data_IF_292181803150
#
_entry.id   IF_292181803150
#
_cell.length_a   1.000
_cell.length_b   1.000
_cell.length_c   1.000
_cell.angle_alpha   90.00
_cell.angle_beta   90.00
_cell.angle_gamma   90.00
#
_symmetry.space_group_name_H-M   'P 1'
#
loop_
_entity.id
_entity.type
_entity.pdbx_description
1 polymer ?
#
# COMPACT_ATOMS: atom_id res chain seq x y z
N UNK A 1 -21.25 -7.66 18.73
CA UNK A 1 -21.43 -7.08 18.97
C UNK A 1 -20.25 -6.40 18.20
N UNK A 2 -18.72 -6.71 17.44
CA UNK A 2 -18.23 -6.31 17.18
C UNK A 2 -18.66 -6.73 15.39
N UNK A 3 -19.28 -7.67 15.50
CA UNK A 3 -19.61 -8.34 14.04
C UNK A 3 -20.65 -6.63 13.67
N UNK A 4 -21.59 -6.71 14.44
CA UNK A 4 -22.57 -4.92 13.97
C UNK A 4 -21.74 -3.99 14.62
N UNK A 5 -20.12 -3.80 14.85
CA UNK A 5 -20.18 -2.50 14.80
C UNK A 5 -19.22 -2.54 13.17
N UNK A 6 -19.00 -3.76 12.79
CA UNK A 6 -18.59 -3.71 11.50
C UNK A 6 -19.30 -3.10 10.40
N UNK A 7 -20.53 -4.15 10.59
CA UNK A 7 -21.32 -3.87 9.52
C UNK A 7 -22.13 -1.88 9.63
N UNK A 8 -22.15 -1.37 10.90
CA UNK A 8 -22.15 -0.29 10.87
C UNK A 8 -21.06 0.76 10.30
N UNK A 9 -19.76 0.78 10.14
CA UNK A 9 -18.85 1.32 9.80
C UNK A 9 -18.71 0.94 8.02
N UNK A 10 -19.05 -0.10 7.84
CA UNK A 10 -19.12 -0.30 6.51
C UNK A 10 -20.96 0.40 5.81
N UNK A 11 -21.56 0.45 6.60
CA UNK A 11 -22.83 0.51 6.18
C UNK A 11 -23.25 2.24 6.19
N UNK A 12 -22.66 2.65 7.02
CA UNK A 12 -23.09 4.36 8.04
C UNK A 12 -22.11 5.00 7.82
N UNK A 13 -20.81 4.63 8.18
CA UNK A 13 -19.65 5.20 8.02
C UNK A 13 -18.94 5.28 6.76
N UNK A 14 -19.20 4.36 5.62
CA UNK A 14 -18.92 4.52 4.61
C UNK A 14 -16.87 3.93 4.25
N UNK A 15 -17.13 3.29 5.48
CA UNK A 15 -15.59 2.37 5.67
C UNK A 15 -14.89 1.65 4.52
N UNK A 16 -14.23 1.62 3.98
CA UNK A 16 -13.46 0.28 3.36
C UNK A 16 -14.01 -1.12 4.08
N UNK A 17 -14.31 -1.99 3.45
CA UNK A 17 -13.87 -3.60 3.67
C UNK A 17 -12.87 -4.34 4.40
N UNK A 18 -11.11 -3.46 3.56
CA UNK A 18 -9.84 -3.44 4.44
C UNK A 18 -10.29 -2.62 5.64
N UNK A 19 -10.20 -1.37 6.16
CA UNK A 19 -10.49 -0.76 7.11
C UNK A 19 -11.36 -1.83 8.26
N UNK A 20 -12.29 -2.37 8.16
CA UNK A 20 -13.26 -2.77 8.46
C UNK A 20 -12.36 -4.39 9.08
N UNK A 21 -11.97 -5.00 7.89
CA UNK A 21 -11.01 -6.38 8.22
C UNK A 21 -10.01 -6.07 9.06
N UNK A 22 -9.25 -4.46 9.49
CA UNK A 22 -8.10 -4.21 10.10
C UNK A 22 -8.58 -4.22 11.79
N UNK A 23 -9.80 -3.49 11.63
CA UNK A 23 -10.72 -3.41 13.05
C UNK A 23 -10.62 -4.58 13.87
N UNK A 24 -11.74 -5.59 12.50
CA UNK A 24 -12.25 -6.64 13.21
C UNK A 24 -10.90 -7.17 13.67
N UNK A 25 -9.88 -7.94 13.39
CA UNK A 25 -8.52 -8.91 13.58
C UNK A 25 -7.97 -7.93 14.58
N UNK A 26 -8.00 -6.54 15.05
CA UNK A 26 -7.30 -5.96 16.56
C UNK A 26 -8.32 -6.43 17.45
N UNK A 27 -9.31 -5.90 17.39
CA UNK A 27 -10.39 -6.55 18.23
C UNK A 27 -10.90 -7.33 18.74
N UNK A 28 -11.03 -8.48 17.53
CA UNK A 28 -10.49 -9.77 18.15
C UNK A 28 -9.97 -10.73 18.64
N UNK A 29 -8.52 -9.84 18.46
CA UNK A 29 -7.17 -10.22 18.84
C UNK A 29 -7.68 -9.73 20.73
N UNK A 30 -7.86 -8.22 21.02
CA UNK A 30 -8.34 -8.04 22.38
C UNK A 30 -9.03 -8.83 23.17
N UNK A 31 -10.30 -8.82 22.22
CA UNK A 31 -11.26 -9.88 22.79
C UNK A 31 -10.58 -10.87 23.60
N UNK A 32 -9.68 -11.77 22.66
CA UNK A 32 -9.46 -12.84 23.44
C UNK A 32 -8.04 -12.81 24.79
N UNK A 33 -7.71 -11.80 24.17
CA UNK A 33 -7.06 -11.22 25.37
C UNK A 33 -7.33 -11.01 26.57
N UNK A 34 -8.74 -10.68 26.87
CA UNK A 34 -9.78 -10.26 27.64
C UNK A 34 -10.00 -11.49 28.30
N UNK A 35 -10.28 -12.33 27.42
CA UNK A 35 -11.09 -13.91 27.85
C UNK A 35 -9.81 -14.64 28.84
N UNK A 36 -8.86 -14.40 28.67
CA UNK A 36 -7.51 -15.41 29.13
C UNK A 36 -7.79 -14.37 30.28
N UNK A 37 -7.93 -13.41 30.76
CA UNK A 37 -7.25 -12.79 31.71
C UNK A 37 -8.55 -12.27 33.09
N UNK A 38 -9.79 -12.36 32.12
CA UNK A 38 -11.17 -12.18 33.40
C UNK A 38 -12.38 -13.48 33.07
N UNK A 39 -12.20 -13.43 34.44
CA UNK A 39 -13.23 -14.66 34.61
C UNK A 39 -15.13 -14.79 33.62
N UNK A 40 -15.41 -13.49 33.73
CA UNK A 40 -16.49 -13.26 33.06
C UNK A 40 -16.39 -11.62 31.77
N UNK A 41 -15.78 -11.71 30.60
CA UNK A 41 -15.29 -10.75 30.08
C UNK A 41 -16.56 -10.53 29.44
N UNK A 42 -17.16 -8.64 29.74
CA UNK A 42 -18.01 -8.01 29.24
C UNK A 42 -17.09 -7.06 28.37
N UNK A 43 -17.57 -6.22 27.55
CA UNK A 43 -17.52 -4.91 26.79
C UNK A 43 -17.49 -3.91 27.85
N UNK A 44 -18.28 -4.31 28.50
CA UNK A 44 -18.82 -3.26 29.70
C UNK A 44 -17.70 -3.41 31.20
N UNK A 45 -17.43 -4.55 30.90
CA UNK A 45 -16.10 -4.40 32.00
C UNK A 45 -14.95 -4.03 31.90
N UNK A 46 -14.55 -3.81 30.51
CA UNK A 46 -13.32 -3.44 30.20
C UNK A 46 -13.45 -2.06 30.39
N UNK A 47 -11.79 -1.53 31.54
CA UNK A 47 -11.30 -0.32 31.49
C UNK A 47 -9.99 0.07 31.33
N UNK A 48 -9.34 1.49 31.61
CA UNK A 48 -8.37 1.93 30.99
C UNK A 48 -7.05 0.62 31.25
N UNK A 49 -7.19 0.73 32.46
CA UNK A 49 -5.85 -1.12 32.70
C UNK A 49 -5.98 -2.06 31.60
N UNK A 50 -7.07 -2.44 31.33
CA UNK A 50 -7.25 -3.76 29.69
C UNK A 50 -6.47 -3.22 29.22
N UNK A 51 -6.65 -2.04 28.53
CA UNK A 51 -6.28 -1.25 27.12
C UNK A 51 -4.69 -1.66 27.45
N UNK A 52 -4.17 -0.66 28.53
CA UNK A 52 -2.77 -0.72 28.88
C UNK A 52 -2.45 -2.09 29.36
N UNK A 53 -2.70 -2.82 29.60
CA UNK A 53 -1.97 -4.00 29.38
C UNK A 53 -2.03 -4.56 28.35
N UNK A 54 -3.12 -4.41 27.46
CA UNK A 54 -3.03 -5.44 25.76
C UNK A 54 -2.00 -4.35 25.06
N UNK A 55 -1.48 -2.88 25.69
CA UNK A 55 -0.34 -2.46 24.83
C UNK A 55 0.87 -2.85 25.35
N UNK A 56 0.84 -3.21 25.93
CA UNK A 56 2.07 -3.65 27.55
C UNK A 56 2.03 -5.47 26.70
N UNK A 57 1.30 -6.17 26.37
CA UNK A 57 1.58 -7.68 25.56
C UNK A 57 1.70 -6.94 24.13
N UNK A 58 1.18 -6.40 23.73
CA UNK A 58 1.70 -6.22 22.01
C UNK A 58 2.88 -5.44 21.78
N UNK A 59 3.41 -4.97 23.22
CA UNK A 59 4.42 -4.71 22.71
C UNK A 59 5.96 -5.39 23.11
N UNK A 60 5.46 -6.67 24.27
CA UNK A 60 6.09 -7.82 24.52
C UNK A 60 6.43 -8.63 23.45
N UNK A 61 5.18 -9.00 22.84
CA UNK A 61 5.27 -10.03 21.53
C UNK A 61 6.15 -9.18 20.26
N UNK A 62 6.81 -8.15 20.44
CA UNK A 62 7.33 -7.39 19.56
C UNK A 62 6.74 -6.45 18.60
N UNK A 63 5.83 -6.36 18.71
CA UNK A 63 4.29 -5.81 17.79
C UNK A 63 5.09 -4.10 17.46
N UNK A 64 4.95 -3.95 16.31
CA UNK A 64 5.58 -2.13 15.81
C UNK A 64 4.67 -1.46 16.42
N UNK A 65 4.90 0.31 17.40
CA UNK A 65 4.10 0.87 17.26
C UNK A 65 3.18 1.56 16.49
N UNK A 66 2.96 1.43 15.24
CA UNK A 66 2.16 1.36 13.96
C UNK A 66 1.01 0.49 14.18
N UNK A 67 1.73 -0.82 14.51
CA UNK A 67 0.31 -2.35 15.16
C UNK A 67 -0.24 -1.68 16.12
N UNK A 68 0.39 -0.96 17.19
CA UNK A 68 -0.78 -0.66 18.60
C UNK A 68 -1.34 0.82 18.14
N UNK A 69 -0.71 1.61 17.66
CA UNK A 69 -1.50 3.28 17.23
C UNK A 69 -3.35 2.56 16.23
N UNK A 70 -2.96 1.71 15.50
CA UNK A 70 -3.98 0.95 14.98
C UNK A 70 -4.88 -0.01 15.69
N UNK A 71 -4.57 -0.48 16.43
CA UNK A 71 -5.28 -1.27 17.66
C UNK A 71 -5.84 -0.48 18.78
N UNK A 72 -5.32 0.85 19.12
CA UNK A 72 -5.99 2.13 20.31
C UNK A 72 -6.80 2.88 18.62
N UNK A 73 -6.75 3.15 17.49
CA UNK A 73 -7.68 3.40 16.78
C UNK A 73 -9.06 2.80 16.84
N UNK A 74 -8.69 1.50 16.29
CA UNK A 74 -9.74 0.90 16.21
C UNK A 74 -10.69 0.85 18.04
N UNK A 75 -9.58 0.64 19.04
CA UNK A 75 -10.71 0.63 20.06
C UNK A 75 -11.49 1.48 20.46
N UNK A 76 -10.76 3.05 20.31
CA UNK A 76 -11.29 4.69 20.13
C UNK A 76 -12.72 3.87 19.37
N UNK A 77 -12.47 3.62 18.34
CA UNK A 77 -13.67 3.95 17.44
C UNK A 77 -14.75 2.61 17.79
N UNK A 78 -14.97 1.42 17.79
CA UNK A 78 -15.54 1.00 18.84
C UNK A 78 -15.91 1.43 19.96
N UNK A 79 -15.78 1.30 20.90
CA UNK A 79 -15.86 1.59 22.15
C UNK A 79 -16.89 3.04 22.43
N UNK A 80 -16.70 3.94 21.31
CA UNK A 80 -17.36 5.26 20.85
C UNK A 80 -18.74 4.72 20.49
N UNK A 81 -18.79 3.68 19.47
CA UNK A 81 -20.03 2.77 18.75
C UNK A 81 -20.16 2.43 20.24
N UNK A 82 -19.98 1.63 21.28
CA UNK A 82 -20.70 1.09 22.63
C UNK A 82 -21.29 2.47 22.95
N UNK A 83 -20.67 3.44 23.36
CA UNK A 83 -20.83 4.52 24.10
C UNK A 83 -22.32 4.90 23.55
N UNK A 84 -22.60 5.29 21.93
CA UNK A 84 -23.49 5.88 21.34
C UNK A 84 -24.84 4.84 21.51
N UNK A 85 -24.37 3.19 21.37
CA UNK A 85 -25.70 2.69 21.09
C UNK A 85 -25.94 1.53 21.83
N UNK A 86 -25.09 1.18 22.91
CA UNK A 86 -25.05 0.40 23.94
C UNK A 86 -25.31 0.57 25.66
N UNK A 87 -24.75 1.97 25.67
CA UNK A 87 -25.57 2.77 27.17
C UNK A 87 -24.33 2.33 27.50
N UNK A 88 -22.48 1.86 27.30
CA UNK A 88 -21.36 2.23 27.49
C UNK A 88 -21.41 4.07 28.45
N UNK A 89 -21.05 4.06 29.86
CA UNK A 89 -20.99 5.30 30.03
C UNK A 89 -19.79 6.28 29.61
N UNK A 90 -18.37 5.85 29.59
CA UNK A 90 -17.46 5.74 29.35
C UNK A 90 -16.67 5.49 28.28
N UNK A 91 -15.83 5.65 27.31
CA UNK A 91 -15.01 4.93 26.11
C UNK A 91 -13.59 5.16 26.92
N UNK A 92 -13.21 3.88 27.45
CA UNK A 92 -12.25 3.75 28.16
C UNK A 92 -10.93 3.61 27.32
N UNK A 93 -10.90 3.54 26.14
CA UNK A 93 -9.21 3.83 24.72
C UNK A 93 -9.22 5.41 24.89
N UNK A 94 -10.06 6.75 24.89
CA UNK A 94 -9.39 7.79 24.76
C UNK A 94 -8.90 7.94 25.63
N UNK A 95 -8.24 7.64 27.21
CA UNK A 95 -7.42 7.98 27.96
C UNK A 95 -6.36 7.20 27.57
N UNK A 96 -5.99 6.82 26.60
CA UNK A 96 -4.88 5.90 26.44
C UNK A 96 -3.96 6.58 24.74
N UNK A 97 -2.98 7.19 24.93
CA UNK A 97 -1.92 8.05 24.55
C UNK A 97 -1.37 7.11 22.89
N UNK A 98 -1.28 7.57 22.61
CA UNK A 98 -0.70 6.54 21.41
C UNK A 98 0.91 6.50 21.45
N UNK A 99 1.29 5.64 20.93
CA UNK A 99 2.77 5.14 20.94
C UNK A 99 3.47 6.01 19.79
N UNK A 100 4.72 6.85 20.37
CA UNK A 100 5.42 7.24 19.43
C UNK A 100 5.63 6.62 18.46
N UNK A 101 5.72 6.59 17.34
CA UNK A 101 6.22 6.20 15.80
C UNK A 101 7.69 6.98 15.71
N UNK A 102 8.76 6.47 15.55
CA UNK A 102 10.09 6.65 14.82
C UNK A 102 9.89 7.10 13.64
N UNK A 103 10.08 8.01 12.79
CA UNK A 103 10.27 8.92 12.06
C UNK A 103 11.46 8.19 10.89
N UNK A 104 11.24 7.05 10.28
CA UNK A 104 11.87 6.53 9.57
C UNK A 104 12.05 6.84 8.30
N UNK A 105 13.06 7.37 7.80
CA UNK A 105 13.24 7.36 6.18
C UNK A 105 12.51 6.50 5.25
N UNK A 106 11.79 6.58 4.67
CA UNK A 106 11.62 5.43 3.44
C UNK A 106 13.00 4.97 3.37
N UNK A 107 13.01 3.34 3.06
CA UNK A 107 13.80 3.11 2.05
C UNK A 107 13.40 2.65 0.91
N UNK A 108 14.26 2.94 -0.15
CA UNK A 108 13.87 2.80 -1.55
C UNK A 108 14.55 1.74 -2.34
N UNK A 109 14.23 1.17 -3.25
CA UNK A 109 14.87 -0.04 -3.98
C UNK A 109 16.50 0.39 -4.48
N UNK A 110 17.29 0.08 -4.53
CA UNK A 110 18.58 0.65 -5.10
C UNK A 110 18.34 0.17 -6.83
N UNK A 111 19.24 1.12 -7.49
CA UNK A 111 18.92 1.20 -8.72
C UNK A 111 19.75 -0.32 -9.86
N UNK A 112 20.42 -1.08 -8.77
CA UNK A 112 21.27 -2.17 -9.30
C UNK A 112 19.91 -2.89 -9.58
N UNK A 113 18.92 -3.29 -8.43
CA UNK A 113 18.10 -4.06 -8.54
C UNK A 113 17.11 -3.82 -9.95
N UNK A 114 16.58 -2.59 -10.31
CA UNK A 114 15.63 -2.29 -11.54
C UNK A 114 16.36 -3.20 -13.01
N UNK A 115 17.96 -2.44 -12.73
CA UNK A 115 19.43 -3.04 -13.63
C UNK A 115 18.89 -4.56 -13.70
N UNK A 116 19.22 -4.96 -12.88
CA UNK A 116 18.85 -6.58 -12.87
C UNK A 116 17.42 -6.95 -13.34
N UNK A 117 16.91 -6.72 -13.11
CA UNK A 117 15.32 -6.55 -13.61
C UNK A 117 15.18 -6.52 -15.31
N UNK A 118 15.75 -5.34 -15.69
CA UNK A 118 15.43 -5.01 -16.92
C UNK A 118 16.19 -6.47 -17.91
N UNK A 119 17.64 -6.37 -17.12
CA UNK A 119 18.03 -7.36 -18.02
C UNK A 119 17.87 -8.64 -18.01
N UNK A 120 16.82 -9.45 -16.98
CA UNK A 120 16.01 -10.85 -16.42
C UNK A 120 14.72 -10.40 -17.84
N UNK A 121 14.50 -9.65 -17.63
CA UNK A 121 13.18 -9.43 -18.57
C UNK A 121 13.70 -8.93 -19.97
N UNK A 122 14.74 -8.88 -20.32
CA UNK A 122 15.19 -8.17 -21.71
C UNK A 122 14.45 -8.52 -22.91
N UNK A 123 13.73 -9.67 -23.02
CA UNK A 123 12.66 -10.35 -24.13
C UNK A 123 11.96 -10.68 -23.33
N UNK A 124 10.71 -9.76 -23.21
CA UNK A 124 9.71 -9.51 -22.80
C UNK A 124 8.48 -11.06 -23.42
N UNK A 125 8.78 -10.42 -25.02
CA UNK A 125 7.96 -11.08 -25.59
C UNK A 125 7.96 -12.87 -26.25
N UNK A 126 9.08 -13.03 -25.48
CA UNK A 126 9.19 -14.59 -25.07
C UNK A 126 9.31 -15.25 -24.39
N UNK A 127 8.86 -14.54 -23.26
CA UNK A 127 7.92 -14.35 -21.68
C UNK A 127 7.13 -15.48 -21.93
N UNK A 128 6.32 -16.34 -21.39
CA UNK A 128 4.73 -17.12 -20.68
C UNK A 128 4.01 -15.74 -20.24
N UNK A 129 2.82 -15.87 -20.93
CA UNK A 129 1.65 -14.69 -20.60
C UNK A 129 1.74 -14.14 -19.32
N UNK A 130 1.70 -15.30 -18.32
CA UNK A 130 1.87 -14.25 -17.00
C UNK A 130 3.53 -13.98 -16.61
N UNK A 131 4.18 -14.37 -17.23
CA UNK A 131 5.36 -13.33 -16.79
C UNK A 131 5.39 -12.35 -17.16
N UNK A 132 5.04 -12.38 -18.51
CA UNK A 132 4.75 -10.83 -19.05
C UNK A 132 4.05 -9.92 -18.14
N UNK A 133 2.95 -10.56 -18.10
CA UNK A 133 1.84 -9.89 -17.51
C UNK A 133 2.39 -8.97 -16.33
N UNK A 134 3.16 -9.51 -15.15
CA UNK A 134 3.97 -9.32 -14.00
C UNK A 134 5.42 -8.60 -14.56
N UNK A 135 5.04 -8.87 -15.79
CA UNK A 135 6.49 -7.58 -16.17
C UNK A 135 6.06 -6.18 -16.07
N UNK A 136 5.02 -6.03 -16.81
CA UNK A 136 4.22 -4.83 -17.11
C UNK A 136 3.95 -4.63 -15.91
N UNK A 137 3.23 -4.90 -15.30
CA UNK A 137 2.78 -4.66 -13.44
C UNK A 137 4.13 -4.10 -12.59
N UNK A 138 5.13 -4.27 -12.91
CA UNK A 138 6.07 -3.68 -12.05
C UNK A 138 6.14 -2.03 -13.13
N UNK A 139 6.34 -2.71 -14.17
CA UNK A 139 6.68 -1.41 -15.16
C UNK A 139 5.75 -0.14 -14.76
N UNK A 140 4.46 -0.67 -14.56
CA UNK A 140 3.66 0.66 -14.20
C UNK A 140 3.59 1.03 -12.63
N UNK A 141 4.71 0.52 -12.02
CA UNK A 141 4.37 0.36 -10.61
C UNK A 141 5.85 1.69 -10.40
N UNK A 142 6.73 0.95 -11.48
CA UNK A 142 7.91 1.27 -11.22
C UNK A 142 8.15 3.32 -12.27
N UNK A 143 7.43 2.88 -13.21
CA UNK A 143 7.40 4.30 -14.35
C UNK A 143 6.36 5.65 -14.09
N UNK A 144 5.20 4.93 -13.51
CA UNK A 144 4.36 5.87 -13.07
C UNK A 144 3.73 5.97 -11.88
N UNK A 145 4.33 5.23 -10.93
CA UNK A 145 4.36 4.86 -9.23
C UNK A 145 2.95 4.40 -9.25
N UNK A 146 1.96 3.71 -9.42
CA UNK A 146 0.77 3.01 -9.38
C UNK A 146 0.63 1.90 -8.31
N UNK A 147 -0.25 2.22 -7.13
CA UNK A 147 -0.75 1.04 -6.09
C UNK A 147 -0.75 -0.57 -6.97
N UNK A 148 -0.36 -1.02 -6.22
CA UNK A 148 -0.75 -2.37 -6.13
C UNK A 148 -2.24 -2.73 -7.03
N UNK A 149 -3.49 -1.99 -5.75
CA UNK A 149 -4.69 -2.36 -6.31
C UNK A 149 -5.22 -1.32 -7.39
N UNK A 150 -4.21 -0.62 -7.97
CA UNK A 150 -4.76 0.31 -8.94
C UNK A 150 -4.05 0.02 -10.11
N UNK A 151 -2.84 -0.91 -10.28
CA UNK A 151 -2.76 -1.62 -11.36
C UNK A 151 -3.25 -2.71 -11.74
N UNK A 152 -3.83 -3.45 -10.67
CA UNK A 152 -4.93 -4.60 -10.85
C UNK A 152 -6.13 -4.38 -11.32
N UNK A 153 -6.31 -2.85 -11.19
CA UNK A 153 -8.05 -2.62 -11.41
C UNK A 153 -7.73 -1.54 -12.74
N UNK A 154 -6.61 -1.91 -13.55
CA UNK A 154 -6.78 -0.93 -14.55
C UNK A 154 -7.27 -1.63 -16.06
N UNK A 155 -8.44 -0.86 -16.51
CA UNK A 155 -8.58 -0.95 -17.67
C UNK A 155 -7.86 -0.11 -18.81
N UNK A 156 -7.72 -1.18 -20.14
CA UNK A 156 -7.50 -0.52 -21.21
C UNK A 156 -8.30 0.60 -21.80
N UNK A 157 -9.19 0.75 -21.67
CA UNK A 157 -10.67 1.78 -21.53
C UNK A 157 -9.83 2.96 -20.66
N UNK A 158 -8.89 3.07 -19.32
CA UNK A 158 -8.88 4.20 -18.81
C UNK A 158 -7.21 4.80 -19.79
N UNK A 159 -6.65 4.09 -20.82
CA UNK A 159 -5.42 4.45 -21.34
C UNK A 159 -5.56 5.26 -22.88
N UNK A 160 -5.18 6.21 -22.43
CA UNK A 160 -5.24 7.16 -23.74
C UNK A 160 -4.86 8.26 -24.13
N UNK A 161 -3.82 8.70 -25.02
CA UNK A 161 -3.49 9.96 -25.37
C UNK A 161 -1.96 10.27 -24.89
N UNK A 162 -1.41 8.82 -24.43
CA UNK A 162 -0.04 9.03 -23.12
C UNK A 162 -0.33 9.20 -21.94
N UNK A 163 -1.56 9.06 -21.38
CA UNK A 163 -2.23 9.30 -19.87
C UNK A 163 -3.32 7.96 -19.59
N UNK A 164 -3.31 7.56 -18.01
CA UNK A 164 -3.69 6.84 -17.79
C UNK A 164 -4.88 7.58 -17.06
N UNK A 165 -6.14 7.38 -16.93
CA UNK A 165 -7.00 7.65 -15.72
C UNK A 165 -6.96 6.23 -14.66
N UNK A 166 -7.09 6.85 -13.26
CA UNK A 166 -6.10 6.16 -12.17
C UNK A 166 -7.36 6.72 -11.31
N UNK A 167 -8.45 5.93 -11.04
CA UNK A 167 -9.66 5.68 -9.97
C UNK A 167 -9.32 5.21 -8.37
N UNK A 168 -8.83 6.33 -7.43
CA UNK A 168 -8.25 5.85 -6.15
C UNK A 168 -8.97 5.69 -5.82
N UNK A 169 -8.22 5.62 -4.19
CA UNK A 169 -9.50 5.43 -3.02
C UNK A 169 -10.28 6.73 -2.75
N UNK A 170 -11.70 6.34 -1.91
CA UNK A 170 -13.24 7.07 -2.42
C UNK A 170 -13.64 7.64 -3.51
N UNK A 171 -13.02 6.92 -4.80
CA UNK A 171 -13.51 7.13 -5.67
C UNK A 171 -12.96 8.37 -6.40
N UNK A 172 -11.74 8.91 -6.12
CA UNK A 172 -11.13 9.76 -6.88
C UNK A 172 -10.53 9.51 -7.77
N UNK A 173 -10.74 10.17 -8.72
CA UNK A 173 -10.04 10.27 -9.73
C UNK A 173 -8.38 11.12 -10.37
N UNK A 174 -7.59 10.53 -11.04
CA UNK A 174 -6.42 11.21 -11.55
C UNK A 174 -6.36 11.00 -12.33
N UNK A 175 -5.20 12.10 -13.12
CA UNK A 175 -4.41 11.75 -14.71
C UNK A 175 -3.48 11.45 -13.86
N UNK A 176 -2.56 10.07 -14.74
CA UNK A 176 -0.88 9.97 -14.45
C UNK A 176 -0.46 9.87 -16.35
N UNK A 177 0.64 10.27 -16.08
CA UNK A 177 1.34 11.03 -17.49
C UNK A 177 2.06 9.21 -18.04
N UNK A 178 2.24 8.98 -19.28
CA UNK A 178 2.95 7.71 -20.00
C UNK A 178 3.99 8.26 -20.16
N UNK A 179 5.49 8.06 -19.58
CA UNK A 179 6.46 8.04 -20.50
C UNK A 179 7.01 7.24 -21.68
N UNK A 180 7.54 7.72 -22.64
CA UNK A 180 7.95 7.02 -23.95
C UNK A 180 8.21 5.72 -23.47
N UNK A 181 9.03 4.91 -22.52
CA UNK A 181 9.53 3.45 -22.56
C UNK A 181 8.34 2.72 -21.75
N UNK A 182 7.50 3.48 -20.84
CA UNK A 182 6.16 2.79 -20.65
C UNK A 182 5.06 2.51 -21.33
N UNK A 183 4.95 3.53 -22.38
CA UNK A 183 4.52 3.33 -23.72
C UNK A 183 4.38 2.43 -24.51
N UNK A 184 5.84 2.21 -25.24
CA UNK A 184 6.57 1.12 -26.09
C UNK A 184 6.34 -0.10 -25.06
N UNK A 185 6.13 -0.42 -23.96
CA UNK A 185 6.09 -1.64 -22.76
C UNK A 185 4.36 -1.68 -23.11
N UNK A 186 3.47 -1.11 -22.64
CA UNK A 186 2.22 -1.41 -22.98
C UNK A 186 1.48 -1.67 -24.27
N UNK A 187 2.10 -0.75 -25.62
CA UNK A 187 1.85 -1.24 -26.63
C UNK A 187 2.23 -2.51 -27.52
N UNK A 188 3.54 -2.96 -26.86
CA UNK A 188 3.87 -4.47 -27.19
C UNK A 188 2.83 -5.23 -26.33
N UNK A 189 2.95 -5.11 -25.23
CA UNK A 189 1.80 -5.89 -24.61
C UNK A 189 0.63 -6.07 -24.81
N UNK A 190 -0.12 -4.71 -25.00
CA UNK A 190 -1.50 -5.13 -25.46
C UNK A 190 -1.68 -6.06 -26.94
N UNK A 191 -1.11 -5.50 -27.76
CA UNK A 191 -1.14 -6.27 -29.20
C UNK A 191 -0.95 -7.88 -28.42
N UNK A 192 0.29 -8.53 -27.95
CA UNK A 192 0.06 -9.74 -27.76
C UNK A 192 -0.90 -9.98 -27.10
N UNK A 193 -1.43 -9.55 -25.82
CA UNK A 193 -2.39 -9.84 -24.89
C UNK A 193 -3.86 -10.08 -25.73
N UNK A 194 -3.82 -9.46 -26.97
CA UNK A 194 -5.19 -9.44 -28.19
C UNK A 194 -4.69 -10.94 -28.53
N UNK A 195 -3.61 -10.74 -29.23
CA UNK A 195 -3.42 -12.33 -29.72
C UNK A 195 -3.57 -13.31 -29.18
N UNK A 196 -3.23 -13.53 -28.01
CA UNK A 196 -3.33 -14.46 -26.70
C UNK A 196 -4.49 -15.10 -26.20
N UNK A 197 -5.69 -13.62 -25.75
CA UNK A 197 -6.75 -13.83 -25.70
C UNK A 197 -8.09 -14.43 -26.50
N UNK A 198 -7.78 -13.59 -27.81
CA UNK A 198 -8.07 -14.00 -29.13
C UNK A 198 -9.52 -13.05 -28.90
N UNK A 199 -9.28 -11.68 -28.20
CA UNK A 199 -10.28 -10.62 -27.74
C UNK A 199 -9.47 -9.47 -27.49
N UNK A 200 -10.69 -7.94 -27.24
CA UNK A 200 -10.04 -7.06 -26.70
C UNK A 200 -9.92 -7.74 -24.96
N UNK A 201 -8.50 -7.11 -24.53
CA UNK A 201 -8.57 -7.56 -23.38
C UNK A 201 -9.19 -6.28 -22.79
N UNK A 202 -9.72 -6.69 -21.22
CA UNK A 202 -10.30 -5.32 -20.37
C UNK A 202 -9.36 -4.73 -19.50
N UNK A 203 -8.54 -5.99 -19.15
CA UNK A 203 -7.42 -5.14 -17.76
C UNK A 203 -6.05 -5.73 -18.67
N UNK A 204 -5.43 -4.47 -17.84
CA UNK A 204 -4.08 -4.78 -18.40
C UNK A 204 -2.99 -5.63 -17.90
N UNK A 205 -3.42 -5.90 -16.46
CA UNK A 205 -3.00 -7.42 -16.04
C UNK A 205 -4.36 -7.91 -15.34
N UNK A 206 -3.81 -9.46 -16.37
CA UNK A 206 -4.69 -10.11 -16.22
C UNK A 206 -3.94 -11.49 -15.88
N UNK A 207 -5.07 -12.85 -15.22
CA UNK A 207 -4.48 -14.22 -16.02
C UNK A 207 -4.61 -14.62 -17.03
N UNK A 208 -4.08 -15.94 -17.70
CA UNK A 208 -4.30 -16.57 -18.90
C UNK A 208 -6.07 -16.28 -19.84
N UNK A 209 -6.66 -16.39 -18.72
CA UNK A 209 -8.27 -16.18 -19.01
C UNK A 209 -8.91 -15.21 -18.82
N UNK A 210 -7.95 -13.93 -19.16
CA UNK A 210 -8.52 -12.58 -19.19
C UNK A 210 -9.00 -11.83 -17.65
N UNK A 211 -9.22 -12.99 -16.61
CA UNK A 211 -9.72 -12.46 -15.27
C UNK A 211 -8.83 -11.62 -14.69
N UNK A 212 -9.50 -11.10 -13.36
CA UNK A 212 -8.50 -10.54 -12.66
C UNK A 212 -7.78 -10.98 -11.28
N UNK A 213 -6.36 -10.75 -11.62
CA UNK A 213 -5.12 -11.51 -10.75
C UNK A 213 -5.55 -10.91 -9.32
N UNK A 214 -5.91 -11.91 -8.29
CA UNK A 214 -5.70 -11.76 -6.91
C UNK A 214 -4.63 -11.05 -5.89
N UNK A 215 -4.93 -9.86 -5.06
CA UNK A 215 -3.92 -8.75 -4.63
C UNK A 215 -3.14 -10.05 -3.70
N UNK A 216 -3.29 -11.31 -3.11
CA UNK A 216 -2.74 -12.19 -2.46
C UNK A 216 -1.15 -12.85 -3.63
N UNK A 217 -2.22 -13.06 -4.93
CA UNK A 217 -0.89 -13.91 -5.46
C UNK A 217 -0.16 -12.53 -6.17
N UNK A 218 -0.52 -11.62 -6.42
CA UNK A 218 0.13 -10.37 -6.45
C UNK A 218 0.99 -10.01 -6.24
N UNK A 219 0.84 -9.61 -4.76
CA UNK A 219 2.18 -9.28 -3.89
C UNK A 219 3.00 -10.51 -3.84
N UNK A 220 2.81 -11.60 -3.96
CA UNK A 220 3.55 -12.79 -3.35
C UNK A 220 4.62 -12.60 -4.63
N UNK A 221 3.76 -12.99 -5.94
CA UNK A 221 4.89 -12.81 -7.61
C UNK A 221 6.07 -11.58 -7.23
N UNK A 222 5.58 -10.40 -7.18
CA UNK A 222 6.49 -9.04 -7.25
C UNK A 222 7.23 -9.66 -6.20
N UNK A 223 7.04 -9.96 -4.37
CA UNK A 223 8.21 -9.72 -3.60
C UNK A 223 9.20 -11.28 -4.27
N UNK A 224 8.47 -12.37 -4.81
CA UNK A 224 9.71 -13.32 -5.52
C UNK A 224 10.58 -12.67 -6.35
N UNK A 225 10.17 -11.95 -7.53
CA UNK A 225 10.86 -11.56 -8.66
C UNK A 225 11.86 -9.98 -8.39
N UNK A 226 11.13 -9.42 -7.26
CA UNK A 226 12.37 -8.89 -6.25
C UNK A 226 13.56 -8.86 -5.91
N UNK A 227 12.80 -10.18 -4.87
CA UNK A 227 14.17 -10.68 -4.37
C UNK A 227 15.33 -11.35 -5.20
N UNK A 228 14.40 -12.37 -6.52
CA UNK A 228 15.54 -12.87 -7.23
C UNK A 228 16.60 -11.79 -8.08
N UNK A 229 15.82 -10.91 -8.45
CA UNK A 229 16.67 -9.75 -8.64
C UNK A 229 18.03 -8.87 -7.42
N UNK A 230 17.94 -9.57 -6.46
CA UNK A 230 18.67 -8.69 -5.30
C UNK A 230 18.43 -8.08 -4.37
N UNK A 231 17.10 -7.76 -4.49
CA UNK A 231 16.16 -7.08 -3.59
C UNK A 231 16.41 -7.21 -2.34
N UNK A 232 16.33 -6.73 -0.97
CA UNK A 232 16.31 -6.93 0.38
C UNK A 232 14.72 -7.34 0.57
N UNK A 233 14.87 -8.87 1.15
CA UNK A 233 13.68 -9.13 1.64
C UNK A 233 12.70 -8.01 2.29
N UNK A 234 13.04 -7.10 3.28
CA UNK A 234 12.12 -6.19 3.70
C UNK A 234 11.60 -5.30 2.40
N UNK A 235 12.19 -4.82 1.71
CA UNK A 235 11.95 -3.58 0.52
C UNK A 235 11.21 -4.54 -0.77
N UNK A 236 11.36 -6.16 -0.57
CA UNK A 236 10.86 -6.35 -1.59
C UNK A 236 8.82 -6.99 -1.81
N UNK A 237 8.05 -5.29 -1.82
CA UNK A 237 6.86 -5.20 -2.02
C UNK A 237 6.73 -4.04 -2.95
N UNK A 238 5.61 -3.77 -3.11
CA UNK A 238 4.85 -3.37 -4.23
C UNK A 238 4.57 -1.71 -3.46
N UNK A 239 5.01 -1.62 -2.47
CA UNK A 239 4.72 -0.09 -1.99
C UNK A 239 6.18 0.21 -1.74
N UNK A 240 7.37 -0.55 -1.86
CA UNK A 240 8.67 -0.02 -2.09
C UNK A 240 9.19 0.61 -3.61
N UNK A 241 8.31 -0.57 -4.52
CA UNK A 241 8.22 0.48 -5.76
C UNK A 241 7.35 1.14 -6.09
N UNK A 242 6.75 1.96 -5.68
CA UNK A 242 6.05 3.34 -5.93
C UNK A 242 6.89 4.34 -5.11
N UNK A 243 7.29 3.62 -3.60
CA UNK A 243 8.35 5.09 -2.55
C UNK A 243 9.64 5.28 -3.58
N UNK A 244 10.68 4.12 -4.56
CA UNK A 244 11.48 4.18 -4.98
C UNK A 244 10.98 5.30 -6.32
N UNK A 245 9.72 4.90 -7.11
CA UNK A 245 9.57 5.92 -8.33
C UNK A 245 8.98 7.25 -7.64
N UNK A 246 8.75 7.42 -6.44
CA UNK A 246 8.42 8.85 -5.67
C UNK A 246 9.70 9.40 -5.63
N UNK A 247 10.82 8.78 -4.89
CA UNK A 247 12.12 9.75 -4.82
C UNK A 247 13.03 9.68 -6.11
N UNK A 248 12.57 8.96 -7.02
CA UNK A 248 13.36 8.97 -7.99
C UNK A 248 12.77 10.30 -8.74
N UNK A 249 11.24 10.68 -8.81
CA UNK A 249 11.35 11.79 -9.52
C UNK A 249 11.29 13.18 -8.92
N UNK A 250 11.20 13.00 -7.41
CA UNK A 250 11.72 13.94 -6.81
C UNK A 250 13.02 14.32 -7.02
N UNK A 251 13.90 13.57 -6.96
CA UNK A 251 15.27 13.72 -6.90
C UNK A 251 15.17 14.37 -8.58
N UNK A 252 15.10 14.03 -9.53
CA UNK A 252 14.57 14.65 -10.90
C UNK A 252 13.86 16.19 -10.79
N UNK A 253 13.59 16.90 -9.51
CA UNK A 253 13.17 17.92 -9.50
C UNK A 253 11.57 18.12 -10.04
N UNK A 254 10.93 17.14 -9.97
CA UNK A 254 9.43 17.52 -10.17
C UNK A 254 8.90 18.02 -8.84
N UNK A 255 8.18 18.89 -8.73
CA UNK A 255 7.47 19.77 -7.92
C UNK A 255 6.24 18.91 -6.72
N UNK A 256 6.82 19.15 -5.87
CA UNK A 256 6.33 18.60 -4.12
C UNK A 256 4.30 18.38 -4.78
N UNK A 257 4.02 19.77 -5.14
CA UNK A 257 2.37 19.31 -5.77
C UNK A 257 2.22 18.56 -7.39
N UNK A 258 3.14 18.67 -8.16
CA UNK A 258 3.13 17.47 -9.08
C UNK A 258 3.11 16.06 -8.80
N UNK A 259 3.98 16.06 -8.30
CA UNK A 259 4.05 14.26 -7.46
C UNK A 259 3.07 13.93 -6.60
N UNK A 260 2.32 15.09 -5.66
CA UNK A 260 1.03 15.04 -5.02
C UNK A 260 -0.07 14.34 -5.76
N UNK A 261 -0.24 15.15 -7.44
CA UNK A 261 -1.20 15.00 -8.04
C UNK A 261 -0.93 13.49 -8.64
N UNK A 262 0.00 13.52 -9.48
CA UNK A 262 0.29 11.63 -9.64
C UNK A 262 0.25 10.88 -9.03
N UNK A 263 0.14 10.92 -7.45
CA UNK A 263 0.41 9.91 -6.48
C UNK A 263 -0.80 9.73 -6.16
N UNK A 264 -1.37 11.14 -6.49
CA UNK A 264 -2.91 10.61 -5.12
C UNK A 264 -2.78 10.56 -3.77
N UNK A 265 -1.89 11.26 -3.29
CA UNK A 265 -1.86 11.47 -2.19
C UNK A 265 -2.97 12.73 -1.54
N UNK A 266 -3.90 12.29 -0.40
CA UNK A 266 -4.87 13.19 -0.08
C UNK A 266 -3.72 14.19 0.96
N UNK A 267 -2.84 14.22 1.38
CA UNK A 267 -2.24 14.97 2.59
C UNK A 267 -0.66 15.11 1.76
N UNK A 268 -0.20 16.24 1.80
CA UNK A 268 0.81 16.99 1.49
C UNK A 268 2.02 16.22 2.58
N UNK A 269 1.99 15.94 3.98
CA UNK A 269 3.01 15.43 4.14
C UNK A 269 3.07 14.24 4.12
N UNK A 270 2.38 13.23 3.29
CA UNK A 270 2.68 12.06 2.91
C UNK A 270 3.72 12.05 1.25
N UNK A 271 3.70 13.22 1.29
CA UNK A 271 4.81 13.47 0.09
C UNK A 271 6.08 14.02 0.43
N UNK A 272 6.05 14.96 1.50
CA UNK A 272 7.09 15.88 1.68
C UNK A 272 8.16 14.79 2.06
N UNK A 273 7.84 13.55 2.46
CA UNK A 273 8.79 12.48 3.34
C UNK A 273 10.15 11.97 1.80
N UNK A 274 9.42 12.49 0.35
CA UNK A 274 9.90 12.14 -0.65
C UNK A 274 11.27 13.02 -1.22
N UNK A 275 10.43 14.36 -0.77
CA UNK A 275 11.55 15.71 -1.18
C UNK A 275 12.98 16.01 0.19
N UNK A 276 12.31 15.61 1.51
CA UNK A 276 13.55 15.42 2.45
C UNK A 276 14.76 14.52 1.82
N UNK A 277 14.27 12.88 1.20
CA UNK A 277 14.77 11.94 1.36
C UNK A 277 15.93 12.64 -0.15
N UNK A 278 15.35 13.28 -1.10
CA UNK A 278 15.67 14.02 -2.23
C UNK A 278 17.22 15.06 -2.00
N UNK A 279 17.05 15.74 -1.25
CA UNK A 279 17.44 16.43 -0.64
C UNK A 279 18.59 15.87 0.04
N UNK A 280 18.44 14.77 0.55
CA UNK A 280 19.78 13.81 1.59
C UNK A 280 20.53 13.01 0.04
N UNK A 281 20.01 13.24 -0.60
CA UNK A 281 21.04 12.12 -2.01
C UNK A 281 21.48 13.01 -2.83
N UNK A 282 20.83 14.70 -3.05
CA UNK A 282 21.98 15.87 -3.41
C UNK A 282 22.78 16.38 -2.44
N UNK A 283 22.83 15.84 -1.45
CA UNK A 283 23.62 16.28 -0.59
C UNK A 283 25.53 15.02 -0.26
N UNK A 284 24.58 13.85 -0.53
CA UNK A 284 25.52 12.78 -0.40
C UNK A 284 26.39 12.97 -2.41
N UNK A 285 25.68 13.00 -3.07
CA UNK A 285 26.42 13.36 -4.54
C UNK A 285 26.94 14.80 -4.38
N UNK A 286 27.28 15.46 -3.62
CA UNK A 286 27.97 16.98 -3.42
C UNK A 286 28.80 16.64 -2.87
N UNK A 287 29.14 16.23 -1.53
CA UNK A 287 29.87 15.58 -1.26
C UNK A 287 30.77 14.25 -1.60
N UNK A 288 29.92 13.73 -2.67
CA UNK A 288 31.31 12.68 -3.37
C UNK A 288 31.49 13.65 -4.51
N UNK A 289 31.04 14.27 -5.26
CA UNK A 289 31.91 15.25 -6.06
C UNK A 289 32.76 16.28 -5.71
N UNK A 290 32.89 16.97 -4.54
CA UNK A 290 33.76 18.08 -3.65
C UNK A 290 34.83 16.63 -3.04
N UNK A 291 35.12 15.71 -3.08
CA UNK A 291 36.41 15.16 -2.09
C UNK A 291 36.99 14.66 -3.30
N UNK A 292 37.70 15.32 -4.10
CA UNK A 292 38.68 15.04 -5.44
C UNK A 292 39.93 16.10 -4.52
#
# INVERSE_FOLDING_TARGET
MIANYLDFMINVRGCSANTAHTYQSSLSCFAQFCRIRKTNPSWSSVDVEDIVSYVYYMRSRGLSARSVNVFLAASVSFFDYLCRFHGLQKNPAIMVDKVKEPKRLPKVIEQSVFDEFFSFFSRPSELAFMKHSFFVSICLMYYAGLRASEVLSLSWMNIKDRHMRIIGKGNKERIVPICNELQSILDEWHCRQQAFLNENPYLVVSNEDGSAVSGSFFRRMVKNVLVSCGCPYELAHPHALRHSFATKMAAMGLSLLSLQKILGHSSLNTTQVYVNLADSFASSEFFNLTSL
#
